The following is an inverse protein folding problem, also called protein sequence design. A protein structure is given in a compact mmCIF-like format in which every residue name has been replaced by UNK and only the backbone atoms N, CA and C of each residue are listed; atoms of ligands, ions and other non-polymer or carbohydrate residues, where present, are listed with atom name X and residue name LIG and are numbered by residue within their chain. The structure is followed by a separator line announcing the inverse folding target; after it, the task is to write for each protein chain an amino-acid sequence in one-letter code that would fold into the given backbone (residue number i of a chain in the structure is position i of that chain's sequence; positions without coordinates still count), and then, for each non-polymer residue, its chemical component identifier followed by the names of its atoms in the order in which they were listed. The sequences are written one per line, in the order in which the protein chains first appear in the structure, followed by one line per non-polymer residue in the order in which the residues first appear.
data_IF_420377103288
#
_entry.id   IF_420377103288
#
_cell.length_a   1.000
_cell.length_b   1.000
_cell.length_c   1.000
_cell.angle_alpha   90.00
_cell.angle_beta   90.00
_cell.angle_gamma   90.00
#
_symmetry.space_group_name_H-M   'P 1'
#
loop_
_entity.id
_entity.type
_entity.pdbx_description
1 polymer ?
#
# COMPACT_ATOMS: atom_id res chain seq x y z
N UNK A 1 7.06 -14.00 17.56
CA UNK A 1 7.82 -12.93 16.22
C UNK A 1 9.18 -13.92 16.30
N UNK A 2 9.03 -14.20 15.00
CA UNK A 2 10.58 -14.77 14.10
C UNK A 2 11.45 -14.32 14.12
N UNK A 3 12.47 -14.07 14.91
CA UNK A 3 13.70 -13.56 14.75
C UNK A 3 14.83 -13.35 14.09
N UNK A 4 14.43 -14.31 13.37
CA UNK A 4 15.64 -14.71 12.18
C UNK A 4 15.31 -13.98 11.11
N UNK A 5 13.94 -13.30 10.38
CA UNK A 5 13.54 -12.75 9.59
C UNK A 5 13.79 -11.20 9.72
N UNK A 6 14.28 -11.22 11.04
CA UNK A 6 14.69 -9.64 10.97
C UNK A 6 16.17 -9.47 10.75
N UNK A 7 17.04 -10.62 10.93
CA UNK A 7 18.58 -10.92 10.55
C UNK A 7 19.25 -10.52 8.94
N UNK A 8 18.09 -10.95 8.17
CA UNK A 8 18.06 -11.08 6.45
C UNK A 8 17.25 -9.51 6.13
N UNK A 9 16.78 -8.63 6.75
CA UNK A 9 16.21 -7.32 6.60
C UNK A 9 17.26 -6.35 5.60
N UNK A 10 17.03 -5.65 4.70
CA UNK A 10 17.70 -4.41 3.86
C UNK A 10 18.02 -3.43 4.85
N UNK A 11 19.33 -3.07 5.12
CA UNK A 11 19.65 -1.63 5.47
C UNK A 11 19.45 -0.56 4.75
N UNK A 12 18.54 0.36 5.20
CA UNK A 12 18.70 1.77 4.51
C UNK A 12 19.15 2.96 4.83
N UNK A 13 20.60 3.32 3.94
CA UNK A 13 20.87 4.57 4.31
C UNK A 13 20.20 5.98 4.36
N UNK A 14 20.06 6.58 5.56
CA UNK A 14 19.19 7.86 5.59
C UNK A 14 19.76 9.08 4.76
N UNK A 15 20.54 8.62 4.27
CA UNK A 15 21.90 9.84 3.60
C UNK A 15 21.17 9.60 2.26
N UNK A 16 20.63 11.16 1.57
CA UNK A 16 20.26 11.56 0.07
C UNK A 16 21.52 11.36 -0.54
N UNK A 17 20.86 10.69 -1.74
CA UNK A 17 22.19 11.01 -3.22
C UNK A 17 22.68 12.47 -3.05
N UNK A 18 24.16 12.91 -3.25
CA UNK A 18 24.17 13.91 -3.63
C UNK A 18 23.50 14.35 -4.92
N UNK A 19 23.32 16.08 -4.87
CA UNK A 19 22.19 15.85 -6.26
C UNK A 19 23.12 16.51 -7.05
N UNK A 20 24.61 16.50 -7.10
CA UNK A 20 25.07 16.91 -7.97
C UNK A 20 25.95 15.85 -8.53
N UNK A 21 25.47 14.45 -8.37
CA UNK A 21 25.79 13.46 -8.94
C UNK A 21 25.98 13.68 -10.58
N UNK A 22 26.83 12.74 -11.20
CA UNK A 22 26.47 12.17 -12.57
C UNK A 22 25.50 11.54 -12.52
N UNK A 23 24.42 11.59 -13.44
CA UNK A 23 23.60 10.66 -13.56
C UNK A 23 24.20 9.32 -14.30
N UNK A 24 23.68 8.15 -13.83
CA UNK A 24 24.53 6.80 -14.33
C UNK A 24 23.96 6.26 -15.49
N UNK A 25 23.17 7.00 -15.99
CA UNK A 25 22.58 6.29 -16.98
C UNK A 25 22.10 7.15 -18.66
N UNK A 26 22.83 7.09 -19.66
CA UNK A 26 22.98 7.81 -20.42
C UNK A 26 21.83 8.45 -20.78
N UNK A 27 20.61 7.59 -20.55
CA UNK A 27 19.43 8.28 -20.98
C UNK A 27 18.34 7.10 -20.19
N UNK A 28 17.35 7.61 -19.57
CA UNK A 28 16.19 7.14 -19.13
C UNK A 28 15.15 8.06 -19.42
N UNK A 29 14.13 6.73 -20.54
CA UNK A 29 13.32 7.62 -21.67
C UNK A 29 12.11 6.46 -20.95
N UNK A 30 10.79 7.58 -20.77
CA UNK A 30 9.80 6.81 -20.27
C UNK A 30 8.70 7.51 -21.22
N UNK A 31 8.09 7.20 -22.09
CA UNK A 31 7.18 7.73 -23.23
C UNK A 31 6.03 6.90 -22.79
N UNK A 32 5.06 7.70 -21.96
CA UNK A 32 3.90 7.08 -21.95
C UNK A 32 2.73 6.99 -23.33
N UNK A 33 2.95 7.39 -24.12
CA UNK A 33 2.33 6.48 -25.55
C UNK A 33 2.56 5.48 -25.60
N UNK A 34 1.32 4.39 -25.85
CA UNK A 34 2.14 3.21 -26.32
C UNK A 34 2.75 2.76 -27.70
N UNK A 35 1.91 3.75 -28.69
CA UNK A 35 2.46 3.43 -29.85
C UNK A 35 3.80 3.79 -30.30
N UNK A 36 4.42 5.12 -29.71
CA UNK A 36 5.72 5.84 -29.60
C UNK A 36 6.57 5.00 -29.04
N UNK A 37 6.32 4.66 -27.79
CA UNK A 37 7.01 3.66 -27.04
C UNK A 37 7.33 2.44 -28.03
N UNK A 38 6.46 1.85 -28.55
CA UNK A 38 6.77 0.37 -29.23
C UNK A 38 7.67 1.10 -30.84
N UNK A 39 7.40 1.82 -31.09
CA UNK A 39 7.87 2.64 -32.56
C UNK A 39 9.93 2.34 -32.13
N UNK A 40 9.35 3.82 -30.59
CA UNK A 40 11.19 3.81 -30.31
C UNK A 40 12.06 2.36 -29.80
N UNK A 41 11.03 1.42 -29.48
CA UNK A 41 11.91 0.20 -28.82
C UNK A 41 12.14 -0.64 -30.12
N UNK A 42 11.70 -0.22 -31.66
CA UNK A 42 11.90 -1.05 -32.68
C UNK A 42 13.19 -0.57 -33.10
N UNK A 43 12.93 0.56 -33.19
CA UNK A 43 14.13 1.66 -33.39
C UNK A 43 15.39 1.31 -32.57
N UNK A 44 15.29 0.77 -31.47
CA UNK A 44 16.21 0.65 -30.08
C UNK A 44 17.63 -0.26 -30.59
N UNK A 45 16.96 -1.34 -31.65
CA UNK A 45 17.50 -2.55 -32.52
C UNK A 45 18.43 -1.94 -33.50
N UNK A 46 18.46 -0.76 -34.34
CA UNK A 46 18.91 -0.01 -35.17
C UNK A 46 20.11 1.01 -34.35
N UNK A 47 19.66 1.67 -33.66
CA UNK A 47 20.82 2.53 -32.60
C UNK A 47 21.38 1.90 -32.08
N UNK A 48 21.61 0.87 -31.37
CA UNK A 48 22.18 0.76 -30.03
C UNK A 48 22.90 -0.77 -30.65
N UNK A 49 24.17 -1.18 -30.08
CA UNK A 49 24.88 -2.08 -30.80
C UNK A 49 24.63 -3.60 -29.72
N UNK A 50 24.22 -3.48 -28.57
CA UNK A 50 23.17 -4.34 -27.88
C UNK A 50 21.52 -3.95 -27.56
N UNK A 51 20.76 -4.70 -27.72
CA UNK A 51 19.39 -4.51 -26.77
C UNK A 51 18.64 -5.88 -26.01
N UNK A 52 18.95 -5.49 -24.44
CA UNK A 52 18.25 -6.43 -23.35
C UNK A 52 17.00 -6.63 -23.02
N UNK A 53 16.13 -7.32 -23.22
CA UNK A 53 14.69 -7.36 -22.49
C UNK A 53 14.66 -7.92 -20.76
N UNK A 54 14.11 -7.07 -20.19
CA UNK A 54 14.22 -7.35 -18.98
C UNK A 54 12.67 -7.51 -18.28
N UNK A 55 11.91 -8.44 -17.58
CA UNK A 55 11.13 -8.61 -16.74
C UNK A 55 11.14 -9.38 -15.91
N UNK A 56 9.89 -9.22 -14.89
CA UNK A 56 9.93 -9.99 -13.49
C UNK A 56 8.45 -10.44 -13.35
N UNK A 57 8.25 -11.98 -12.70
CA UNK A 57 7.05 -12.63 -12.77
C UNK A 57 6.63 -13.18 -11.31
N UNK A 58 5.39 -13.42 -11.47
CA UNK A 58 5.18 -14.03 -10.18
C UNK A 58 4.37 -15.35 -10.25
N UNK A 59 4.77 -16.54 -9.94
CA UNK A 59 4.24 -17.51 -9.57
C UNK A 59 4.48 -18.81 -8.62
N UNK A 60 3.11 -19.29 -8.07
CA UNK A 60 3.45 -20.46 -6.72
C UNK A 60 3.93 -19.75 -5.69
N UNK A 61 3.34 -18.49 -5.47
CA UNK A 61 4.05 -18.04 -4.07
C UNK A 61 5.65 -16.96 -4.27
N UNK A 62 6.16 -17.15 -5.09
CA UNK A 62 7.51 -17.15 -5.81
C UNK A 62 7.37 -16.19 -6.62
N UNK A 63 8.65 -15.15 -6.65
CA UNK A 63 9.35 -14.20 -7.80
C UNK A 63 10.36 -14.61 -8.24
N UNK A 64 10.01 -14.54 -9.79
CA UNK A 64 11.38 -14.84 -10.72
C UNK A 64 11.51 -13.63 -11.65
N UNK A 65 13.00 -13.14 -11.77
CA UNK A 65 13.24 -11.88 -12.71
C UNK A 65 14.04 -12.78 -13.73
N UNK A 66 14.15 -11.60 -15.04
CA UNK A 66 15.00 -12.75 -15.92
C UNK A 66 15.36 -11.18 -16.77
N UNK A 67 16.40 -11.56 -17.83
CA UNK A 67 17.01 -10.40 -18.73
C UNK A 67 17.54 -11.74 -20.11
N UNK A 68 17.00 -10.87 -21.52
CA UNK A 68 16.92 -11.46 -22.48
C UNK A 68 17.60 -10.70 -23.25
N UNK A 69 18.52 -11.33 -24.22
CA UNK A 69 18.57 -10.41 -25.83
C UNK A 69 18.23 -11.89 -26.68
N UNK A 70 17.98 -10.43 -27.85
CA UNK A 70 17.22 -11.74 -29.08
C UNK A 70 18.22 -11.33 -29.96
N UNK A 71 18.60 -12.59 -31.31
CA UNK A 71 18.95 -11.91 -32.42
C UNK A 71 18.18 -11.06 -33.41
N UNK A 72 18.48 -11.24 -34.64
CA UNK A 72 17.78 -10.42 -35.50
C UNK A 72 16.69 -11.27 -36.27
N UNK A 73 17.15 -12.92 -35.99
CA UNK A 73 15.48 -13.99 -36.32
C UNK A 73 15.24 -14.10 -34.96
N UNK A 74 15.11 -13.31 -34.08
CA UNK A 74 14.31 -12.91 -32.78
C UNK A 74 14.29 -14.38 -32.11
N UNK A 75 15.52 -15.41 -31.92
CA UNK A 75 15.96 -15.78 -31.31
C UNK A 75 16.43 -15.33 -30.06
N UNK A 76 16.51 -16.09 -28.48
CA UNK A 76 17.87 -15.56 -27.41
C UNK A 76 18.75 -16.39 -28.17
N UNK A 77 19.51 -15.01 -27.93
CA UNK A 77 21.08 -15.64 -27.95
C UNK A 77 22.13 -15.33 -26.56
N UNK A 78 21.67 -14.64 -25.48
CA UNK A 78 21.67 -14.87 -24.02
C UNK A 78 20.52 -14.48 -23.17
N UNK A 79 20.80 -15.20 -21.78
CA UNK A 79 19.37 -15.04 -21.25
C UNK A 79 19.88 -15.34 -19.86
N UNK A 80 19.60 -14.58 -18.74
CA UNK A 80 19.92 -14.63 -17.39
C UNK A 80 18.90 -14.85 -16.84
N UNK A 81 18.02 -16.14 -16.11
CA UNK A 81 16.64 -16.05 -15.22
C UNK A 81 17.08 -16.22 -13.45
N UNK A 82 16.80 -15.89 -12.61
CA UNK A 82 17.27 -15.71 -11.43
C UNK A 82 15.62 -15.70 -10.51
N UNK A 83 15.59 -16.68 -9.54
CA UNK A 83 14.52 -16.61 -8.40
C UNK A 83 14.88 -15.70 -7.60
N UNK A 84 14.15 -14.86 -7.29
CA UNK A 84 14.02 -13.63 -6.18
C UNK A 84 13.77 -14.07 -5.35
N UNK A 85 12.54 -14.77 -4.98
CA UNK A 85 12.49 -14.88 -3.68
C UNK A 85 10.52 -15.08 -3.15
N UNK A 86 10.29 -15.82 -2.05
CA UNK A 86 8.71 -15.63 -1.92
C UNK A 86 8.70 -14.23 -2.02
N UNK A 87 7.05 -13.87 -2.18
CA UNK A 87 6.04 -12.85 -2.36
C UNK A 87 5.75 -12.22 -0.79
N UNK A 88 6.05 -13.16 -0.04
CA UNK A 88 6.27 -12.51 1.48
C UNK A 88 7.28 -11.68 1.95
N UNK A 89 8.30 -11.55 1.18
CA UNK A 89 9.68 -11.28 1.62
C UNK A 89 9.93 -10.22 0.17
N UNK A 90 9.34 -10.57 -0.71
CA UNK A 90 9.52 -9.47 -1.92
C UNK A 90 8.69 -9.66 -2.33
N UNK A 91 8.91 -8.04 -4.01
CA UNK A 91 7.40 -7.82 -4.18
C UNK A 91 8.15 -7.41 -6.03
N UNK A 92 7.27 -7.53 -7.15
CA UNK A 92 7.34 -7.74 -8.41
C UNK A 92 8.27 -6.57 -8.75
N UNK A 93 8.10 -5.51 -8.12
CA UNK A 93 8.87 -4.15 -7.96
C UNK A 93 10.42 -4.47 -7.37
N UNK A 94 10.53 -5.24 -6.82
CA UNK A 94 11.98 -5.78 -6.59
C UNK A 94 12.74 -6.46 -7.23
N UNK A 95 11.97 -7.24 -8.08
CA UNK A 95 12.09 -8.41 -9.15
C UNK A 95 12.64 -7.86 -10.01
N UNK A 96 11.76 -6.60 -10.93
CA UNK A 96 11.92 -5.88 -12.09
C UNK A 96 13.37 -5.31 -11.89
N UNK A 97 13.25 -4.48 -10.50
CA UNK A 97 14.80 -3.82 -10.74
C UNK A 97 16.10 -4.91 -10.44
N UNK A 98 16.02 -6.33 -10.16
CA UNK A 98 16.64 -7.18 -9.61
C UNK A 98 17.08 -7.51 -11.84
N UNK A 99 15.43 -7.84 -12.53
CA UNK A 99 16.17 -8.28 -13.91
C UNK A 99 16.78 -6.84 -14.87
N UNK A 100 16.72 -5.57 -14.36
CA UNK A 100 17.56 -4.42 -15.03
C UNK A 100 18.66 -4.79 -14.44
N UNK A 101 19.11 -5.25 -13.20
CA UNK A 101 20.82 -5.34 -12.41
C UNK A 101 20.92 -6.48 -13.81
N UNK A 102 20.47 -7.29 -13.78
CA UNK A 102 21.12 -8.79 -14.51
C UNK A 102 21.10 -8.49 -16.23
N UNK A 103 20.10 -7.61 -16.83
CA UNK A 103 20.59 -6.84 -18.15
C UNK A 103 22.07 -6.30 -18.31
N UNK A 104 21.91 -5.64 -17.10
CA UNK A 104 24.16 -5.56 -16.92
C UNK A 104 24.99 -5.92 -17.13
N UNK A 105 24.36 -7.18 -16.07
CA UNK A 105 25.16 -8.61 -16.99
C UNK A 105 25.74 -9.10 -17.77
N UNK A 106 24.62 -9.01 -18.67
CA UNK A 106 24.18 -9.48 -19.98
C UNK A 106 24.93 -8.70 -20.66
N UNK A 107 24.99 -7.79 -20.98
CA UNK A 107 25.67 -6.10 -21.55
C UNK A 107 26.99 -6.56 -21.48
N UNK A 108 27.53 -6.77 -20.13
CA UNK A 108 29.17 -6.65 -19.99
C UNK A 108 29.81 -7.81 -20.02
N UNK A 109 28.90 -9.26 -20.04
CA UNK A 109 29.64 -10.54 -20.44
C UNK A 109 29.63 -10.43 -22.26
N UNK A 110 28.24 -9.98 -22.67
CA UNK A 110 28.06 -10.05 -24.02
C UNK A 110 29.58 -8.80 -25.04
N UNK A 111 29.59 -7.91 -24.62
CA UNK A 111 30.31 -6.97 -24.98
C UNK A 111 31.99 -7.68 -24.85
N UNK A 112 32.67 -8.08 -23.68
CA UNK A 112 34.20 -9.20 -23.49
C UNK A 112 34.15 -10.10 -24.49
N UNK A 113 32.72 -10.47 -24.71
CA UNK A 113 32.97 -11.68 -25.58
C UNK A 113 33.20 -11.34 -27.12
N UNK A 114 32.13 -10.45 -27.85
CA UNK A 114 32.84 -9.34 -28.91
C UNK A 114 34.39 -8.59 -28.81
N UNK A 115 34.64 -8.38 -27.93
CA UNK A 115 35.75 -8.00 -27.78
C UNK A 115 36.45 -9.31 -28.06
N UNK A 116 36.55 -10.16 -27.26
CA UNK A 116 37.31 -10.99 -27.49
C UNK A 116 37.22 -11.92 -28.94
N UNK A 117 36.46 -12.47 -29.54
CA UNK A 117 36.58 -13.23 -30.73
C UNK A 117 36.07 -11.85 -31.99
N UNK A 118 35.61 -11.22 -32.00
CA UNK A 118 36.08 -10.13 -33.45
C UNK A 118 36.53 -8.99 -32.94
N UNK A 119 37.12 -8.30 -32.03
CA UNK A 119 38.06 -7.16 -31.31
C UNK A 119 37.17 -5.79 -31.63
N UNK A 120 35.44 -6.35 -32.03
CA UNK A 120 34.62 -5.61 -32.12
C UNK A 120 34.07 -4.53 -30.72
N UNK A 121 34.43 -3.00 -30.92
CA UNK A 121 34.04 -2.49 -29.17
C UNK A 121 32.37 -1.82 -29.66
N UNK A 122 31.84 -2.55 -28.34
CA UNK A 122 30.30 -2.21 -28.05
C UNK A 122 30.33 -0.74 -27.72
N UNK A 123 29.86 -0.01 -28.17
CA UNK A 123 29.76 1.41 -27.37
C UNK A 123 28.37 1.70 -26.99
N UNK A 124 27.33 1.11 -26.83
CA UNK A 124 25.99 1.66 -26.56
C UNK A 124 25.34 0.41 -26.54
N UNK A 125 24.59 0.01 -25.45
CA UNK A 125 23.35 -0.71 -25.06
C UNK A 125 22.12 0.05 -24.83
N UNK A 126 21.10 -0.92 -24.76
CA UNK A 126 19.72 -0.21 -24.79
C UNK A 126 19.16 -1.81 -23.92
N UNK A 127 18.77 -0.94 -22.44
CA UNK A 127 17.73 -2.06 -21.54
C UNK A 127 16.10 -1.76 -21.74
N UNK A 128 15.46 -2.50 -22.16
CA UNK A 128 14.06 -2.47 -21.81
C UNK A 128 13.30 -2.87 -21.26
N UNK A 129 12.73 -2.45 -20.15
CA UNK A 129 11.45 -2.96 -19.32
C UNK A 129 10.47 -2.38 -19.38
N UNK A 130 9.35 -3.01 -19.04
CA UNK A 130 7.55 -2.59 -19.25
C UNK A 130 7.48 -2.12 -17.69
N UNK A 131 8.29 -2.17 -16.13
CA UNK A 131 8.41 -1.68 -15.42
C UNK A 131 8.60 -0.07 -15.33
N UNK A 132 7.81 0.23 -15.46
CA UNK A 132 7.62 2.24 -15.52
C UNK A 132 7.61 2.76 -14.17
N UNK A 133 7.39 1.90 -13.38
CA UNK A 133 7.85 2.20 -11.50
C UNK A 133 9.39 2.01 -10.99
N UNK A 134 9.77 0.83 -11.83
CA UNK A 134 11.22 0.55 -11.95
C UNK A 134 12.12 1.77 -12.43
N UNK A 135 11.87 1.88 -13.46
CA UNK A 135 12.98 3.17 -14.20
C UNK A 135 12.37 4.68 -13.23
N UNK A 136 11.28 5.14 -12.58
CA UNK A 136 10.83 5.87 -12.44
C UNK A 136 12.25 5.93 -11.01
N UNK A 137 12.24 4.59 -9.92
CA UNK A 137 12.79 4.70 -9.00
C UNK A 137 14.52 4.49 -8.92
N UNK A 138 15.04 3.97 -9.75
CA UNK A 138 16.61 4.29 -10.78
C UNK A 138 16.47 5.94 -11.03
N UNK A 139 15.88 6.92 -11.59
CA UNK A 139 15.77 7.88 -12.27
C UNK A 139 16.02 8.90 -11.10
N UNK A 140 15.01 7.97 -10.05
CA UNK A 140 15.29 9.25 -8.33
C UNK A 140 15.20 8.22 -7.50
N UNK A 141 16.30 8.24 -7.68
CA UNK A 141 16.49 7.21 -6.03
C UNK A 141 16.96 7.62 -5.03
N UNK A 142 15.61 6.94 -4.13
CA UNK A 142 15.13 7.33 -2.70
C UNK A 142 15.54 6.32 -1.46
N UNK A 143 15.32 7.44 -0.35
CA UNK A 143 15.88 6.42 0.84
C UNK A 143 14.48 5.16 0.93
N UNK A 144 14.26 4.11 0.43
CA UNK A 144 12.97 3.19 0.21
C UNK A 144 13.42 2.12 0.61
N UNK A 145 12.72 1.01 0.82
CA UNK A 145 12.98 -0.67 0.29
C UNK A 145 13.29 -0.98 -1.02
N UNK A 146 14.33 -1.64 -0.73
CA UNK A 146 14.85 -1.80 -2.42
C UNK A 146 15.87 -0.60 -2.63
N UNK A 147 16.14 -0.20 -1.84
CA UNK A 147 17.54 1.03 -2.03
C UNK A 147 19.00 -0.13 -2.31
N UNK A 148 19.58 -1.34 -1.84
CA UNK A 148 20.65 -1.90 -1.76
C UNK A 148 20.56 -2.31 -3.63
N UNK A 149 18.95 -2.63 -3.80
CA UNK A 149 19.08 -3.09 -5.34
C UNK A 149 19.14 -2.06 -6.65
N UNK A 150 19.25 -0.36 -6.18
CA UNK A 150 19.17 0.33 -6.95
C UNK A 150 20.37 1.27 -6.85
N UNK A 151 21.31 1.04 -6.05
CA UNK A 151 22.47 1.49 -5.33
C UNK A 151 23.25 0.40 -6.17
N UNK A 152 23.03 -0.90 -6.07
CA UNK A 152 23.64 -2.04 -7.55
C UNK A 152 23.73 -1.53 -8.70
N UNK A 153 22.31 -1.57 -9.09
CA UNK A 153 22.19 -0.86 -10.44
C UNK A 153 23.03 0.30 -10.59
N UNK A 154 23.02 1.24 -10.10
CA UNK A 154 23.94 2.72 -10.87
C UNK A 154 25.80 2.15 -10.59
N UNK A 155 25.86 1.35 -9.28
CA UNK A 155 27.18 1.13 -9.25
C UNK A 155 27.29 0.37 -10.57
N UNK A 156 26.29 -1.09 -11.14
CA UNK A 156 26.86 -1.73 -12.36
C UNK A 156 26.82 -0.97 -13.10
N UNK A 157 26.33 0.36 -13.73
CA UNK A 157 25.98 0.79 -15.11
C UNK A 157 27.58 1.61 -14.88
N UNK A 158 27.97 2.88 -13.91
CA UNK A 158 29.07 3.09 -13.81
C UNK A 158 30.29 2.66 -14.26
N UNK A 159 29.94 1.03 -13.90
CA UNK A 159 31.26 0.27 -14.04
C UNK A 159 31.32 -0.08 -15.41
N UNK A 160 30.43 -0.55 -15.88
CA UNK A 160 30.08 -0.25 -17.45
C UNK A 160 30.66 0.59 -18.35
N UNK A 161 30.14 2.29 -17.51
CA UNK A 161 31.17 3.47 -18.47
C UNK A 161 32.01 3.63 -18.67
N UNK A 162 32.81 3.13 -17.53
CA UNK A 162 34.61 3.08 -17.18
C UNK A 162 35.34 2.15 -18.59
N UNK A 163 34.20 1.47 -19.08
CA UNK A 163 34.82 0.23 -20.50
C UNK A 163 33.86 0.85 -21.53
N UNK A 164 33.86 2.15 -21.48
CA UNK A 164 33.23 3.06 -22.80
C UNK A 164 32.03 2.50 -23.27
N UNK A 165 31.06 2.06 -22.45
CA UNK A 165 29.61 1.56 -22.73
C UNK A 165 28.85 2.05 -22.14
N UNK A 166 27.70 3.17 -23.46
CA UNK A 166 27.14 4.03 -23.03
C UNK A 166 25.70 3.25 -22.59
N UNK A 167 25.04 3.08 -21.24
CA UNK A 167 23.86 2.99 -21.37
C UNK A 167 22.62 3.27 -21.16
N UNK A 168 21.72 3.14 -22.16
CA UNK A 168 20.01 3.36 -21.85
C UNK A 168 19.67 3.15 -21.46
N UNK A 169 18.43 3.33 -20.34
CA UNK A 169 17.08 2.54 -20.27
C UNK A 169 16.21 3.14 -20.59
N UNK A 170 14.66 2.28 -21.48
CA UNK A 170 13.93 2.44 -21.87
C UNK A 170 12.38 1.70 -21.61
N UNK A 171 11.58 2.32 -21.28
CA UNK A 171 10.27 1.73 -20.87
C UNK A 171 9.24 1.56 -22.52
N UNK A 172 8.92 0.04 -22.13
CA UNK A 172 7.91 0.01 -22.91
C UNK A 172 6.64 -0.84 -22.25
N UNK A 173 5.53 -0.84 -23.49
CA UNK A 173 4.54 -1.08 -22.32
C UNK A 173 4.31 -3.02 -22.71
N UNK A 174 3.64 -3.27 -21.34
CA UNK A 174 3.86 -4.55 -21.30
C UNK A 174 2.62 -5.11 -22.33
N UNK A 175 2.62 -6.45 -22.26
CA UNK A 175 1.57 -7.17 -22.62
C UNK A 175 1.54 -6.70 -24.25
N UNK A 176 2.54 -6.23 -25.37
CA UNK A 176 2.41 -5.44 -26.22
C UNK A 176 2.56 -6.30 -27.54
N UNK A 177 2.81 -7.73 -26.97
CA UNK A 177 3.62 -8.53 -28.46
C UNK A 177 5.16 -8.23 -28.96
N UNK A 178 6.02 -7.52 -27.86
CA UNK A 178 7.04 -7.59 -28.16
C UNK A 178 7.89 -8.71 -28.12
N UNK A 179 8.68 -9.24 -29.22
CA UNK A 179 9.12 -11.07 -28.71
C UNK A 179 10.23 -10.83 -27.52
N UNK A 180 11.11 -9.82 -27.59
CA UNK A 180 12.02 -9.83 -26.63
C UNK A 180 11.42 -9.54 -24.93
N UNK A 181 10.32 -8.85 -24.98
CA UNK A 181 9.64 -8.53 -23.88
C UNK A 181 8.76 -10.11 -23.44
N UNK A 182 8.20 -10.49 -24.39
CA UNK A 182 7.27 -12.03 -23.93
C UNK A 182 8.33 -13.31 -23.59
N UNK A 183 9.93 -13.33 -24.34
CA UNK A 183 10.76 -14.10 -23.96
C UNK A 183 11.14 -13.41 -22.15
N UNK A 184 11.39 -12.40 -22.24
CA UNK A 184 11.91 -11.86 -20.36
C UNK A 184 10.78 -12.38 -19.83
N UNK A 185 9.37 -12.29 -20.06
CA UNK A 185 8.52 -12.60 -19.40
C UNK A 185 8.34 -14.18 -19.21
N UNK A 186 8.48 -15.10 -19.82
CA UNK A 186 8.21 -16.37 -19.99
C UNK A 186 9.30 -16.79 -19.08
N UNK A 187 10.67 -16.38 -19.53
CA UNK A 187 11.99 -16.61 -18.45
C UNK A 187 12.04 -16.00 -17.08
N UNK A 188 10.99 -15.31 -16.77
CA UNK A 188 10.57 -14.67 -15.27
C UNK A 188 9.96 -15.76 -14.60
N UNK A 189 8.62 -16.25 -15.23
CA UNK A 189 7.61 -17.17 -14.86
C UNK A 189 8.25 -18.49 -14.85
N UNK A 190 9.51 -18.95 -15.75
CA UNK A 190 9.86 -20.13 -15.54
C UNK A 190 10.50 -20.03 -13.94
N UNK A 191 11.43 -18.70 -13.64
CA UNK A 191 12.86 -18.61 -12.72
C UNK A 191 11.91 -18.43 -11.25
N UNK A 192 10.44 -18.41 -11.40
CA UNK A 192 9.61 -17.58 -9.90
C UNK A 192 9.53 -19.16 -9.07
N UNK A 193 10.27 -20.37 -9.35
CA UNK A 193 10.13 -21.16 -8.42
C UNK A 193 11.53 -21.40 -7.46
N UNK A 194 11.47 -22.31 -6.59
CA UNK A 194 12.04 -22.43 -5.70
C UNK A 194 13.66 -22.69 -6.36
N UNK A 195 14.44 -22.09 -5.77
CA UNK A 195 16.00 -22.45 -6.25
C UNK A 195 17.31 -21.50 -5.92
N UNK A 196 18.42 -21.32 -6.86
CA UNK A 196 19.43 -20.71 -6.43
C UNK A 196 18.92 -18.94 -6.80
N UNK A 197 19.57 -18.27 -5.86
CA UNK A 197 18.75 -16.68 -5.11
C UNK A 197 20.19 -15.78 -5.81
N UNK A 198 19.75 -14.37 -5.53
CA UNK A 198 20.49 -13.18 -5.43
C UNK A 198 20.98 -12.72 -4.42
N UNK A 199 21.87 -12.23 -4.04
CA UNK A 199 22.97 -11.97 -2.60
C UNK A 199 22.14 -11.03 -1.92
N UNK A 200 20.81 -10.35 -2.24
CA UNK A 200 20.15 -8.87 -1.72
C UNK A 200 19.15 -10.19 -0.66
N UNK A 201 19.08 -9.07 0.51
CA UNK A 201 18.74 -9.37 1.67
C UNK A 201 16.90 -8.43 1.07
N UNK A 202 16.30 -9.32 2.10
CA UNK A 202 14.45 -9.20 1.82
C UNK A 202 14.36 -7.55 2.56
N UNK A 203 13.22 -7.31 2.13
CA UNK A 203 12.31 -5.78 1.98
C UNK A 203 12.24 -5.25 3.33
N UNK A 204 12.41 -4.45 3.47
CA UNK A 204 12.33 -3.47 4.87
C UNK A 204 10.42 -3.37 4.67
N UNK A 205 9.86 -3.32 3.83
CA UNK A 205 8.69 -3.03 3.53
C UNK A 205 7.87 -4.00 4.08
N UNK A 206 8.37 -4.98 3.02
CA UNK A 206 7.48 -6.98 3.60
C UNK A 206 7.45 -6.96 4.91
N UNK A 207 8.34 -7.05 5.65
CA UNK A 207 7.99 -7.51 6.81
C UNK A 207 7.75 -6.48 7.70
N UNK A 208 7.69 -4.97 7.29
CA UNK A 208 6.81 -3.91 7.99
C UNK A 208 5.28 -4.13 7.97
N UNK A 209 5.15 -4.88 6.70
CA UNK A 209 3.46 -5.05 6.17
C UNK A 209 2.71 -6.45 6.83
N UNK A 210 3.70 -7.45 7.15
CA UNK A 210 3.63 -8.61 8.29
C UNK A 210 3.28 -8.62 9.60
N UNK A 211 4.43 -7.77 10.07
CA UNK A 211 4.26 -7.21 11.48
C UNK A 211 2.99 -6.32 11.42
N UNK A 212 2.15 -5.45 10.71
CA UNK A 212 1.34 -4.84 11.15
C UNK A 212 0.26 -5.95 10.78
N UNK A 213 -0.22 -6.77 9.41
CA UNK A 213 -0.83 -8.02 9.70
C UNK A 213 -1.51 -9.29 10.57
N UNK A 214 0.17 -8.76 11.63
CA UNK A 214 0.31 -10.24 12.51
C UNK A 214 -0.66 -9.29 13.95
N UNK A 215 -0.42 -7.49 13.92
CA UNK A 215 -0.86 -6.85 14.85
C UNK A 215 -2.32 -6.82 14.59
N UNK A 216 -2.97 -6.53 13.24
CA UNK A 216 -4.39 -6.36 13.47
C UNK A 216 -5.00 -7.56 13.53
N UNK A 217 -4.29 -8.81 13.02
CA UNK A 217 -5.34 -10.19 12.98
C UNK A 217 -5.58 -10.86 14.49
N UNK A 218 -4.44 -10.25 15.91
CA UNK A 218 -4.29 -10.66 17.04
C UNK A 218 -5.56 -9.56 17.59
N UNK A 219 -5.38 -8.45 17.27
CA UNK A 219 -6.10 -7.40 18.13
C UNK A 219 -7.73 -8.18 17.20
N UNK A 220 -8.06 -8.47 15.92
CA UNK A 220 -9.66 -8.64 15.47
C UNK A 220 -10.26 -9.89 16.28
N UNK A 221 -8.91 -10.76 16.41
CA UNK A 221 -9.40 -12.05 17.52
C UNK A 221 -9.97 -12.14 19.37
N UNK A 222 -8.90 -10.62 19.64
CA UNK A 222 -8.80 -10.21 20.90
C UNK A 222 -10.13 -9.48 21.01
N UNK A 223 -10.91 -8.63 19.89
CA UNK A 223 -11.29 -8.03 19.65
C UNK A 223 -13.00 -9.00 19.64
N UNK A 224 -12.85 -9.71 18.75
CA UNK A 224 -14.04 -11.18 18.68
C UNK A 224 -14.30 -11.69 19.72
N UNK A 225 -12.96 -12.10 20.76
CA UNK A 225 -13.85 -12.96 21.93
C UNK A 225 -13.62 -12.40 23.08
N UNK A 226 -13.80 -11.03 22.94
CA UNK A 226 -13.57 -10.19 24.19
C UNK A 226 -15.42 -10.17 24.58
N UNK A 227 -15.78 -10.52 25.91
CA UNK A 227 -17.15 -10.31 26.53
C UNK A 227 -17.21 -9.31 26.77
N UNK A 228 -16.49 -7.93 26.59
CA UNK A 228 -16.57 -6.59 26.67
C UNK A 228 -16.46 -5.52 25.47
N UNK A 229 -17.30 -4.60 25.33
CA UNK A 229 -17.58 -3.89 24.21
C UNK A 229 -18.94 -3.82 23.21
N UNK A 230 -19.13 -5.40 23.58
CA UNK A 230 -20.80 -5.38 23.09
C UNK A 230 -21.78 -4.40 22.82
N UNK A 231 -21.76 -3.30 23.14
CA UNK A 231 -22.73 -2.18 23.09
C UNK A 231 -21.71 -1.54 21.69
N UNK A 232 -20.84 -1.33 21.49
CA UNK A 232 -19.57 -0.69 21.04
C UNK A 232 -19.71 -1.49 19.78
N UNK A 233 -20.11 -2.62 19.81
CA UNK A 233 -19.87 -3.55 18.36
C UNK A 233 -20.98 -3.58 17.67
N UNK A 234 -22.52 -3.41 18.26
CA UNK A 234 -23.55 -2.85 17.65
C UNK A 234 -23.48 -2.01 17.17
N UNK A 235 -22.93 -0.87 17.66
CA UNK A 235 -23.04 0.65 16.64
C UNK A 235 -21.67 0.95 15.76
N UNK A 236 -20.72 -0.10 15.93
CA UNK A 236 -20.05 -0.31 14.47
C UNK A 236 -18.98 -1.11 15.02
N UNK A 237 -18.92 -2.65 13.87
CA UNK A 237 -18.41 -3.63 13.75
C UNK A 237 -17.70 -4.01 12.75
N UNK A 238 -16.96 -2.75 12.42
CA UNK A 238 -15.65 -2.82 11.21
C UNK A 238 -14.91 -1.67 12.23
N UNK A 239 -14.51 -1.81 13.18
CA UNK A 239 -13.52 -1.31 14.32
C UNK A 239 -12.01 -1.86 14.03
N UNK A 240 -10.80 -1.94 14.40
CA UNK A 240 -10.63 -0.31 13.80
C UNK A 240 -11.03 0.38 12.56
N UNK A 241 -11.92 0.80 12.45
CA UNK A 241 -11.71 1.71 10.97
C UNK A 241 -10.96 3.14 10.73
N UNK A 242 -10.07 3.82 9.43
CA UNK A 242 -9.61 4.60 9.35
C UNK A 242 -10.27 5.62 9.12
N UNK A 243 -12.00 5.51 8.95
CA UNK A 243 -12.95 6.73 8.95
C UNK A 243 -13.70 6.89 10.42
N UNK A 244 -13.27 6.21 11.23
CA UNK A 244 -13.35 6.42 12.65
C UNK A 244 -12.45 7.21 13.40
N UNK A 245 -10.57 6.71 13.08
CA UNK A 245 -9.80 7.66 13.74
C UNK A 245 -10.03 8.87 13.15
N UNK A 246 -10.47 9.60 11.78
CA UNK A 246 -10.55 10.44 11.89
C UNK A 246 -11.98 11.16 12.02
N UNK A 247 -12.78 10.83 12.16
CA UNK A 247 -13.91 11.30 13.06
C UNK A 247 -13.47 11.83 14.76
N UNK A 248 -12.79 10.77 15.43
CA UNK A 248 -12.59 11.44 16.76
C UNK A 248 -11.50 12.46 16.27
N UNK A 249 -10.70 12.32 15.53
CA UNK A 249 -9.31 13.83 15.20
C UNK A 249 -9.76 14.96 14.83
N UNK A 250 -11.02 14.75 14.26
CA UNK A 250 -11.77 16.04 13.78
C UNK A 250 -12.13 16.81 14.92
N UNK A 251 -12.93 16.13 15.72
CA UNK A 251 -13.52 16.71 17.65
C UNK A 251 -12.85 17.53 18.16
N UNK A 252 -13.29 18.60 18.65
CA UNK A 252 -12.69 19.20 20.08
C UNK A 252 -12.58 18.16 21.39
N UNK A 253 -11.95 17.85 22.11
CA UNK A 253 -11.91 17.19 23.22
C UNK A 253 -12.65 16.61 24.14
N UNK A 254 -13.77 17.89 24.36
CA UNK A 254 -15.29 17.79 25.11
C UNK A 254 -16.21 16.75 23.88
N UNK A 255 -16.47 16.90 22.60
CA UNK A 255 -17.51 16.61 21.87
C UNK A 255 -16.90 14.98 21.49
N UNK A 256 -15.37 15.04 21.86
CA UNK A 256 -14.86 13.39 20.87
C UNK A 256 -15.32 12.47 22.40
N UNK A 257 -15.51 13.05 23.66
CA UNK A 257 -16.07 12.46 24.88
C UNK A 257 -16.73 12.35 25.06
N UNK A 258 -17.71 12.97 24.57
CA UNK A 258 -19.52 12.72 24.45
C UNK A 258 -19.86 12.05 23.19
N UNK A 259 -19.00 12.09 22.15
CA UNK A 259 -19.16 10.51 20.81
C UNK A 259 -18.83 9.28 22.06
N UNK A 260 -17.72 8.93 22.57
CA UNK A 260 -17.63 7.71 23.06
C UNK A 260 -18.12 7.82 24.34
N UNK A 261 -18.86 8.40 24.86
CA UNK A 261 -19.93 8.06 25.90
C UNK A 261 -21.62 7.50 25.44
N UNK A 262 -21.57 7.94 24.63
CA UNK A 262 -22.96 7.93 23.36
C UNK A 262 -22.47 6.08 22.87
N UNK A 263 -21.46 6.09 22.30
CA UNK A 263 -20.95 5.03 21.12
C UNK A 263 -20.60 3.47 22.26
N UNK A 264 -20.23 3.70 23.17
CA UNK A 264 -20.19 2.87 24.55
C UNK A 264 -21.03 2.30 25.44
N UNK A 265 -22.31 3.35 25.23
CA UNK A 265 -23.32 3.68 26.47
C UNK A 265 -22.51 4.00 28.31
N UNK A 266 -21.30 4.09 28.05
CA UNK A 266 -20.87 5.05 29.42
C UNK A 266 -21.15 6.30 29.46
N UNK A 267 -22.27 6.61 30.32
CA UNK A 267 -22.70 8.25 29.92
C UNK A 267 -23.70 7.82 31.37
N UNK A 268 -24.06 8.96 31.76
CA UNK A 268 -25.00 9.09 33.30
C UNK A 268 -26.09 9.07 33.09
N UNK A 269 -26.74 8.43 32.69
CA UNK A 269 -27.98 8.50 32.38
C UNK A 269 -28.65 7.15 33.16
N UNK A 270 -29.98 6.93 33.59
CA UNK A 270 -30.13 6.21 34.83
C UNK A 270 -29.86 4.45 34.90
N UNK A 271 -29.89 4.54 33.49
CA UNK A 271 -29.34 2.76 33.16
C UNK A 271 -28.06 2.55 33.66
N UNK A 272 -26.98 3.60 33.77
CA UNK A 272 -25.67 3.56 33.58
C UNK A 272 -25.69 3.72 35.13
N UNK A 273 -26.23 4.71 35.87
CA UNK A 273 -26.23 5.01 37.12
C UNK A 273 -26.65 4.26 37.83
N UNK A 274 -27.87 3.82 37.40
CA UNK A 274 -28.23 2.50 38.51
C UNK A 274 -27.52 1.57 38.86
N UNK A 275 -26.93 1.34 37.69
CA UNK A 275 -25.93 -0.34 37.86
C UNK A 275 -24.68 0.21 38.72
N UNK A 276 -24.48 1.34 38.80
CA UNK A 276 -22.72 1.83 39.60
C UNK A 276 -23.74 2.34 40.80
N UNK A 277 -25.06 2.17 41.25
CA UNK A 277 -25.68 2.74 42.29
C UNK A 277 -25.21 4.12 42.94
N UNK A 278 -25.55 5.32 41.62
CA UNK A 278 -25.83 6.14 41.85
C UNK A 278 -27.50 7.04 41.98
N UNK A 279 -27.86 6.05 41.36
CA UNK A 279 -29.79 6.28 41.43
C UNK A 279 -30.13 5.05 42.03
N UNK A 280 -31.18 4.93 41.99
CA UNK A 280 -32.40 3.76 42.83
C UNK A 280 -33.10 3.26 41.64
N UNK A 281 -33.02 4.13 40.62
CA UNK A 281 -33.75 3.42 39.13
C UNK A 281 -33.72 4.15 37.80
N UNK A 282 -33.80 3.60 37.29
CA UNK A 282 -33.73 3.25 35.66
C UNK A 282 -34.45 4.12 34.95
N UNK A 283 -34.90 5.20 35.65
CA UNK A 283 -36.21 5.60 34.60
C UNK A 283 -35.80 7.24 34.37
N UNK A 284 -36.22 6.82 32.70
CA UNK A 284 -36.65 8.36 32.52
C UNK A 284 -37.55 9.64 33.28
N UNK A 285 -37.59 10.67 32.85
CA UNK A 285 -38.55 11.78 33.68
C UNK A 285 -39.77 11.24 32.87
N UNK A 286 -40.30 10.66 31.84
CA UNK A 286 -40.66 10.33 30.93
C UNK A 286 -41.81 9.35 31.62
N UNK A 287 -40.90 7.96 32.48
CA UNK A 287 -41.55 6.91 33.20
C UNK A 287 -40.58 5.64 32.88
N UNK A 288 -40.55 6.05 31.25
CA UNK A 288 -39.26 5.10 30.22
C UNK A 288 -38.25 4.41 30.90
N UNK A 289 -37.28 3.58 30.75
CA UNK A 289 -35.99 3.21 30.88
C UNK A 289 -35.21 4.19 30.14
N UNK A 290 -34.34 4.80 31.21
CA UNK A 290 -33.65 6.05 30.62
C UNK A 290 -31.81 5.15 29.72
N UNK A 291 -32.08 4.95 28.11
CA UNK A 291 -31.10 4.55 27.57
C UNK A 291 -30.15 5.51 27.03
N UNK A 292 -29.49 5.50 26.03
CA UNK A 292 -28.91 6.26 24.77
C UNK A 292 -30.18 6.38 23.55
N UNK A 293 -30.62 4.88 23.23
CA UNK A 293 -31.73 4.58 22.26
C UNK A 293 -32.78 5.54 22.81
N UNK A 294 -33.10 5.58 23.99
CA UNK A 294 -34.40 6.09 24.33
C UNK A 294 -34.27 7.64 24.29
N UNK A 295 -33.25 8.03 24.46
CA UNK A 295 -32.51 9.41 24.79
C UNK A 295 -32.92 10.19 22.73
N UNK A 296 -31.74 9.46 22.21
CA UNK A 296 -32.10 9.98 20.87
C UNK A 296 -32.94 9.72 20.19
N UNK A 297 -34.01 8.67 20.21
CA UNK A 297 -35.10 7.85 19.24
C UNK A 297 -36.47 7.70 20.18
N UNK A 298 -36.57 8.12 21.41
CA UNK A 298 -37.99 7.46 21.13
C UNK A 298 -38.47 9.16 22.79
N UNK A 299 -37.40 9.48 23.45
CA UNK A 299 -38.17 10.00 24.28
C UNK A 299 -38.91 11.18 24.37
N UNK A 300 -41.07 11.04 24.52
CA UNK A 300 -41.65 12.57 24.04
C UNK A 300 -41.15 13.88 24.82
N UNK A 301 -40.41 13.28 26.16
CA UNK A 301 -39.83 15.14 26.29
C UNK A 301 -38.69 16.09 26.05
N UNK A 302 -38.17 15.14 24.70
CA UNK A 302 -36.95 15.88 23.43
C UNK A 302 -37.71 15.20 22.25
N UNK A 303 -39.16 16.01 22.05
CA UNK A 303 -40.10 15.50 20.79
C UNK A 303 -39.24 16.79 19.97
N UNK A 304 -39.17 17.94 20.36
CA UNK A 304 -38.78 18.79 19.43
C UNK A 304 -37.50 19.06 18.68
N UNK A 305 -36.44 18.52 20.06
CA UNK A 305 -35.18 18.31 19.22
C UNK A 305 -34.88 17.35 18.69
N UNK A 306 -35.55 16.41 18.57
CA UNK A 306 -35.33 14.74 18.09
C UNK A 306 -36.01 15.36 16.53
N UNK A 307 -37.20 16.37 16.55
CA UNK A 307 -37.44 16.42 14.96
C UNK A 307 -36.72 17.53 14.29
N UNK A 308 -35.88 18.51 14.86
CA UNK A 308 -35.10 19.05 14.29
C UNK A 308 -34.02 18.43 13.74
N UNK A 309 -32.95 17.44 15.02
CA UNK A 309 -32.14 16.17 14.31
C UNK A 309 -32.56 15.56 13.55
N UNK A 310 -34.06 15.01 13.55
CA UNK A 310 -34.12 14.49 12.26
C UNK A 310 -34.77 15.17 11.04
N UNK A 311 -34.35 16.52 10.81
CA UNK A 311 -34.28 16.92 9.86
C UNK A 311 -32.72 17.44 9.24
N UNK A 312 -31.66 17.59 10.14
CA UNK A 312 -30.71 17.28 9.83
C UNK A 312 -29.84 15.62 9.57
N UNK A 313 -30.40 14.65 10.26
CA UNK A 313 -29.35 13.68 9.14
C UNK A 313 -30.36 12.89 8.72
N UNK A 314 -31.74 13.07 8.28
CA UNK A 314 -32.31 12.84 7.28
C UNK A 314 -32.76 10.86 7.39
N UNK A 315 -32.25 9.99 6.53
CA UNK A 315 -32.44 8.45 6.60
C UNK A 315 -31.49 7.91 7.49
N UNK A 316 -30.28 8.70 8.18
CA UNK A 316 -29.85 8.33 8.87
C UNK A 316 -30.13 8.07 10.45
N UNK A 317 -31.41 8.89 11.00
CA UNK A 317 -32.48 8.68 12.07
C UNK A 317 -32.45 7.46 12.27
N UNK A 318 -33.24 6.45 11.31
CA UNK A 318 -33.65 5.25 11.44
C UNK A 318 -32.32 3.69 11.93
N UNK A 319 -31.21 4.76 12.18
CA UNK A 319 -29.87 3.85 12.29
C UNK A 319 -29.43 4.07 13.74
N UNK A 320 -29.26 3.79 14.99
CA UNK A 320 -28.35 3.97 15.70
C UNK A 320 -27.18 4.05 15.56
N UNK A 321 -26.35 3.27 14.99
CA UNK A 321 -24.98 3.24 14.18
C UNK A 321 -24.77 3.95 13.21
N UNK A 322 -25.47 4.11 12.26
CA UNK A 322 -25.32 5.37 11.61
C UNK A 322 -25.57 6.86 11.74
N UNK A 323 -26.22 7.14 12.77
CA UNK A 323 -26.27 8.51 14.25
C UNK A 323 -25.06 8.54 14.80
N UNK A 324 -24.36 7.41 15.29
CA UNK A 324 -23.10 7.33 15.43
C UNK A 324 -22.03 7.20 14.76
N UNK A 325 -22.24 7.61 13.54
CA UNK A 325 -21.11 7.30 12.73
C UNK A 325 -20.29 6.15 12.34
N UNK A 326 -21.07 4.88 12.52
CA UNK A 326 -20.95 3.34 12.52
C UNK A 326 -21.23 3.46 11.11
N UNK A 327 -21.09 2.02 10.49
CA UNK A 327 -21.79 1.75 8.68
C UNK A 327 -23.38 2.01 8.84
N UNK A 328 -23.36 2.45 7.65
CA UNK A 328 -24.57 2.34 7.15
C UNK A 328 -25.48 1.07 6.63
N UNK A 329 -26.63 0.93 7.06
CA UNK A 329 -27.49 -0.27 6.58
C UNK A 329 -27.60 -0.39 5.03
N UNK A 330 -26.98 -0.58 4.39
CA UNK A 330 -27.48 -0.29 2.79
C UNK A 330 -25.99 -0.84 2.21
N UNK A 331 -25.93 -1.16 0.60
CA UNK A 331 -24.96 -0.93 -0.76
C UNK A 331 -24.53 0.63 -1.02
N UNK A 332 -24.16 1.10 -0.20
CA UNK A 332 -23.42 2.22 -0.30
C UNK A 332 -22.33 3.15 1.14
N UNK A 333 -21.37 3.04 0.10
CA UNK A 333 -20.63 3.73 1.11
C UNK A 333 -20.45 5.22 1.71
N UNK A 334 -21.11 5.54 2.99
CA UNK A 334 -21.55 6.60 3.91
C UNK A 334 -20.11 7.67 3.16
N UNK A 335 -20.13 8.44 2.51
CA UNK A 335 -19.12 9.52 2.49
C UNK A 335 -18.41 10.04 4.19
N UNK A 336 -17.42 10.30 4.25
CA UNK A 336 -16.72 10.72 5.47
C UNK A 336 -17.49 12.28 5.79
N UNK A 337 -17.85 13.10 4.65
CA UNK A 337 -18.33 14.39 5.26
C UNK A 337 -19.55 14.34 5.84
N UNK A 338 -20.65 12.72 5.07
CA UNK A 338 -21.75 13.07 5.35
C UNK A 338 -21.80 12.40 7.10
N UNK A 339 -21.20 11.41 7.21
CA UNK A 339 -20.84 10.77 8.50
C UNK A 339 -20.64 11.86 9.50
N UNK A 340 -19.39 12.73 9.09
CA UNK A 340 -19.00 13.42 10.21
C UNK A 340 -20.48 14.93 10.23
N UNK A 341 -20.83 15.48 9.15
CA UNK A 341 -22.07 16.03 9.79
C UNK A 341 -23.11 15.33 10.74
N UNK A 342 -23.61 13.92 10.34
CA UNK A 342 -24.90 13.33 11.29
C UNK A 342 -24.32 13.44 12.99
N UNK A 343 -23.03 12.89 13.20
CA UNK A 343 -22.89 12.70 14.31
C UNK A 343 -22.20 14.38 14.90
N UNK A 344 -22.04 15.20 14.31
CA UNK A 344 -22.17 16.86 14.92
C UNK A 344 -23.60 17.46 15.19
N UNK A 345 -24.21 16.62 13.86
CA UNK A 345 -25.98 16.95 14.71
C UNK A 345 -26.37 16.54 15.61
N UNK A 346 -26.12 15.25 16.05
CA UNK A 346 -26.02 14.08 16.87
C UNK A 346 -25.38 14.64 18.44
N UNK A 347 -24.14 15.31 18.26
CA UNK A 347 -23.69 15.80 19.16
C UNK A 347 -24.37 17.09 20.23
N UNK A 348 -24.43 17.95 18.90
CA UNK A 348 -25.75 19.48 18.92
C UNK A 348 -27.11 18.78 19.84
N UNK A 349 -27.73 17.70 19.20
CA UNK A 349 -28.85 17.37 20.01
C UNK A 349 -28.00 16.90 21.54
N UNK A 350 -27.80 16.07 21.72
CA UNK A 350 -27.10 15.76 22.97
C UNK A 350 -26.74 16.81 24.15
N UNK A 351 -25.79 17.90 23.76
CA UNK A 351 -25.78 19.31 24.40
C UNK A 351 -26.90 19.89 24.68
N UNK A 352 -27.68 19.98 23.84
CA UNK A 352 -29.01 20.74 24.08
C UNK A 352 -29.93 20.08 25.06
N UNK A 353 -30.13 18.60 24.93
CA UNK A 353 -30.67 17.71 25.58
C UNK A 353 -30.64 18.17 27.37
N UNK A 354 -29.36 18.11 27.70
CA UNK A 354 -28.55 18.29 28.75
C UNK A 354 -28.32 17.36 29.30
N UNK A 355 -28.70 15.74 28.99
CA UNK A 355 -28.79 14.73 29.67
C UNK A 355 -27.76 13.87 30.08
N UNK A 356 -26.46 14.49 28.55
CA UNK A 356 -25.35 13.73 28.91
C UNK A 356 -23.84 14.68 29.33
N UNK A 357 -24.45 14.80 31.10
CA UNK A 357 -23.44 15.48 32.05
C UNK A 357 -22.19 14.56 31.94
N UNK A 358 -21.27 15.56 32.05
CA UNK A 358 -20.17 14.59 32.42
C UNK A 358 -19.66 14.29 33.67
N UNK A 359 -20.00 14.73 34.62
CA UNK A 359 -20.04 14.03 36.13
C UNK A 359 -21.27 13.60 36.63
N UNK A 360 -20.89 12.80 37.54
CA UNK A 360 -22.16 12.49 38.08
C UNK A 360 -22.87 13.59 39.21
N UNK A 361 -24.25 13.84 39.12
CA UNK A 361 -24.78 14.63 39.92
C UNK A 361 -24.23 15.00 41.54
#
# INVERSE_FOLDING_TARGET
MNLERLQEIEMIDPTPLPPWRQEAFSLIEIEPDRKIAIERAEAARSTSDIVVYSDASGRQGHLGAAAAMLNESLETTDSIRIQVGPMDRWSVHAAELIGILYSINIINRVALRHWRTAHMRVRSATILSDSMSALQAIQNPGNKSGQQIIHAILQAVRNTETHGISIRLQWIPGHCSIPGNETADLLAKEAAIPGKTHPFCSLLSRERAHIRQGIHAQWEREWKESKTGGHLRQIDNTLPAKYTRRLYGSLPRNRAYLLTQLRTGHCWLSIYAKAFRFRDDDLCICGERESVHHVLLDCPQLRELRRELRRKVGDAFNSMSTLLGGPGEGRGKIDSASRTKTVEAVLDFAEASQRFQSRAP
#
